data_IF_288596048693
#
_entry.id   IF_288596048693
#
_cell.length_a   1.000
_cell.length_b   1.000
_cell.length_c   1.000
_cell.angle_alpha   90.00
_cell.angle_beta   90.00
_cell.angle_gamma   90.00
#
_symmetry.space_group_name_H-M   'P 1'
#
loop_
_entity.id
_entity.type
_entity.pdbx_description
1 polymer ?
#
# COMPACT_ATOMS: atom_id res chain seq x y z
N UNK A 1 -13.04 7.58 10.43
CA UNK A 1 -11.75 6.91 9.44
C UNK A 1 -10.62 6.71 9.69
N UNK A 2 -10.34 5.20 8.65
CA UNK A 2 -9.18 4.29 9.94
C UNK A 2 -8.15 5.14 9.54
N UNK A 3 -7.55 5.16 10.71
CA UNK A 3 -5.83 5.61 10.68
C UNK A 3 -5.18 3.93 10.07
N UNK A 4 -3.95 4.72 9.28
CA UNK A 4 -3.24 3.39 8.99
C UNK A 4 -2.85 3.02 9.89
N UNK A 5 -2.22 3.54 10.76
CA UNK A 5 -1.70 2.84 12.10
C UNK A 5 -2.39 2.14 12.58
N UNK A 6 -3.66 2.33 13.25
CA UNK A 6 -4.37 1.69 13.97
C UNK A 6 -5.13 0.75 12.97
N UNK A 7 -5.55 0.67 11.69
CA UNK A 7 -5.69 -0.24 11.01
C UNK A 7 -4.85 -1.55 10.82
N UNK A 8 -3.87 -0.87 10.62
CA UNK A 8 -2.50 -1.96 11.15
C UNK A 8 -2.06 -2.88 11.81
N UNK A 9 -2.18 -1.87 13.02
CA UNK A 9 -2.13 -3.02 14.38
C UNK A 9 -3.04 -3.77 14.52
N UNK A 10 -4.52 -3.67 14.09
CA UNK A 10 -5.53 -4.58 14.28
C UNK A 10 -5.03 -6.12 13.09
N UNK A 11 -4.90 -5.57 11.98
CA UNK A 11 -4.56 -6.72 11.26
C UNK A 11 -3.01 -7.43 11.86
N UNK A 12 -2.24 -6.82 12.99
CA UNK A 12 -1.34 -8.01 13.00
C UNK A 12 -1.62 -8.17 14.55
N UNK A 13 -2.86 -7.97 15.18
CA UNK A 13 -2.87 -8.41 16.18
C UNK A 13 -2.45 -7.76 17.59
N UNK A 14 -2.42 -6.32 17.28
CA UNK A 14 -1.38 -5.48 18.23
C UNK A 14 -3.27 -4.47 18.79
N UNK A 15 -2.92 -4.37 20.17
CA UNK A 15 -4.55 -3.75 20.46
C UNK A 15 -4.06 -2.47 20.18
N UNK A 16 -4.93 -1.67 19.53
CA UNK A 16 -4.97 -0.03 19.18
C UNK A 16 -4.25 0.85 20.46
N UNK A 17 -4.83 0.52 21.70
CA UNK A 17 -4.26 1.29 23.58
C UNK A 17 -3.08 0.79 23.31
N UNK A 18 -2.11 -0.53 23.11
CA UNK A 18 -1.10 -0.88 23.58
C UNK A 18 0.02 -0.27 22.07
N UNK A 19 0.81 1.21 22.62
CA UNK A 19 2.14 1.79 22.04
C UNK A 19 3.35 1.89 22.28
N UNK A 20 3.26 0.40 23.02
CA UNK A 20 4.63 0.14 23.34
C UNK A 20 5.79 -0.80 22.17
N UNK A 21 5.10 -0.77 20.71
CA UNK A 21 5.26 -1.31 19.66
C UNK A 21 4.79 -0.60 18.31
N UNK A 22 4.74 1.03 18.53
CA UNK A 22 4.45 1.82 17.69
C UNK A 22 5.33 2.20 16.62
N UNK A 23 6.58 2.20 17.34
CA UNK A 23 7.79 3.03 16.62
C UNK A 23 8.33 1.93 15.37
N UNK A 24 7.98 1.04 16.30
CA UNK A 24 8.77 -0.28 15.26
C UNK A 24 7.45 -0.73 14.13
N UNK A 25 6.56 -0.82 14.11
CA UNK A 25 5.50 -0.53 13.34
C UNK A 25 5.35 0.06 12.47
N UNK A 26 5.13 1.83 12.58
CA UNK A 26 5.50 2.41 11.74
C UNK A 26 6.90 2.63 10.70
N UNK A 27 7.83 2.15 11.41
CA UNK A 27 9.03 1.67 10.63
C UNK A 27 8.77 0.64 9.51
N UNK A 28 8.49 -0.12 9.88
CA UNK A 28 7.80 -1.60 9.25
C UNK A 28 6.71 -0.96 8.13
N UNK A 29 5.79 -0.38 8.31
CA UNK A 29 4.80 0.27 7.11
C UNK A 29 5.45 1.22 6.64
N UNK A 30 6.39 2.16 6.85
CA UNK A 30 6.74 2.96 5.78
C UNK A 30 7.95 2.56 5.27
N UNK A 31 8.42 1.15 5.65
CA UNK A 31 9.63 0.13 5.11
C UNK A 31 8.62 -0.04 3.79
N UNK A 32 7.19 -0.64 3.73
CA UNK A 32 6.55 -1.21 3.04
C UNK A 32 6.33 -0.27 1.27
N UNK A 33 5.71 1.49 2.32
CA UNK A 33 5.46 2.13 1.83
C UNK A 33 6.12 2.56 0.60
N UNK A 34 7.61 2.38 1.04
CA UNK A 34 8.93 2.84 -0.01
C UNK A 34 8.54 1.57 -0.98
N UNK A 35 8.50 0.23 -0.52
CA UNK A 35 8.03 -0.54 -1.83
C UNK A 35 7.01 -0.61 -2.80
N UNK A 36 5.73 -0.18 -2.14
CA UNK A 36 4.72 0.45 -2.92
C UNK A 36 5.54 1.83 -3.76
N UNK A 37 6.11 2.48 -3.30
CA UNK A 37 6.24 3.50 -4.31
C UNK A 37 7.40 3.38 -5.46
N UNK A 38 7.73 2.39 -5.35
CA UNK A 38 9.20 1.86 -6.08
C UNK A 38 7.80 0.97 -7.25
N UNK A 39 6.79 0.47 -6.77
CA UNK A 39 5.78 0.16 -7.69
C UNK A 39 5.32 1.11 -8.76
N UNK A 40 5.20 2.08 -8.28
CA UNK A 40 4.36 2.94 -8.52
C UNK A 40 2.94 3.35 -8.27
N UNK A 41 2.89 3.29 -7.24
CA UNK A 41 1.11 3.30 -6.20
C UNK A 41 1.81 4.66 -5.17
N UNK A 42 1.11 4.79 -4.84
CA UNK A 42 0.59 5.96 -3.88
C UNK A 42 1.27 7.61 -4.78
N UNK A 43 1.38 8.30 -3.79
CA UNK A 43 1.77 9.75 -4.18
C UNK A 43 3.21 10.18 -4.97
N UNK A 44 3.03 10.81 -6.16
CA UNK A 44 3.93 10.85 -7.18
C UNK A 44 5.41 11.87 -6.36
N UNK A 45 4.79 12.92 -5.29
CA UNK A 45 5.38 13.57 -5.01
C UNK A 45 6.94 12.91 -4.21
N UNK A 46 6.83 11.85 -3.82
CA UNK A 46 7.93 11.41 -3.30
C UNK A 46 6.84 10.33 -2.24
N UNK A 47 7.95 9.51 -1.33
CA UNK A 47 7.30 8.37 -0.48
C UNK A 47 6.37 8.75 0.37
N UNK A 48 5.01 7.88 0.11
CA UNK A 48 4.40 8.74 1.45
C UNK A 48 4.48 7.50 2.50
N UNK A 49 4.59 8.67 3.24
CA UNK A 49 5.53 8.33 5.09
C UNK A 49 4.33 8.60 6.37
N UNK A 50 3.91 7.44 7.49
CA UNK A 50 3.37 7.76 8.41
C UNK A 50 4.28 8.23 9.72
N UNK A 51 4.01 8.78 10.56
CA UNK A 51 4.58 9.43 11.80
C UNK A 51 3.72 9.02 13.11
N UNK A 52 2.65 9.10 12.84
CA UNK A 52 2.12 8.09 14.07
C UNK A 52 0.22 7.95 13.69
N UNK A 53 -0.49 7.80 14.24
CA UNK A 53 -1.78 7.46 13.87
C UNK A 53 -2.97 8.63 13.70
N UNK A 54 -1.96 9.42 13.24
CA UNK A 54 -3.15 10.57 12.34
C UNK A 54 -3.95 10.25 11.23
N UNK A 55 -2.24 9.51 10.01
CA UNK A 55 -2.53 9.53 8.59
C UNK A 55 -3.44 8.52 8.66
N UNK A 56 -4.53 8.71 7.21
CA UNK A 56 -5.51 7.48 6.70
C UNK A 56 -5.21 7.31 5.55
N UNK A 57 -5.81 5.95 5.26
CA UNK A 57 -6.21 5.45 3.83
C UNK A 57 -6.39 6.11 3.07
N UNK A 58 -6.61 7.59 2.93
CA UNK A 58 -7.54 8.13 1.50
C UNK A 58 -6.18 9.33 1.84
N UNK A 59 -5.64 9.72 2.76
CA UNK A 59 -4.42 10.44 2.68
C UNK A 59 -3.49 9.83 1.51
N UNK A 60 -2.96 8.19 1.60
CA UNK A 60 -2.33 7.41 0.36
C UNK A 60 -2.83 7.32 -0.49
N UNK A 61 -4.11 6.92 -0.83
CA UNK A 61 -4.82 7.05 -2.15
C UNK A 61 -6.18 6.56 -1.65
N UNK A 62 -7.00 7.14 -2.92
CA UNK A 62 -8.70 7.50 -3.24
C UNK A 62 -9.25 6.12 -4.20
N UNK A 63 -8.31 5.46 -4.89
CA UNK A 63 -8.91 4.66 -5.62
C UNK A 63 -9.62 3.65 -5.38
N UNK A 64 -10.23 3.01 -6.24
CA UNK A 64 -11.02 1.64 -5.88
C UNK A 64 -10.10 0.09 -5.27
N UNK A 65 -8.75 0.34 -5.24
CA UNK A 65 -7.91 -0.92 -5.09
C UNK A 65 -7.46 -0.31 -3.95
N UNK A 66 -7.65 0.23 -2.42
CA UNK A 66 -7.17 0.97 -1.23
C UNK A 66 -7.40 -0.77 -0.49
N UNK A 67 -8.47 -1.48 -0.78
CA UNK A 67 -8.21 -2.47 0.15
C UNK A 67 -7.71 -3.57 -0.58
N UNK A 68 -7.19 -3.66 -1.43
CA UNK A 68 -6.15 -4.41 -1.96
C UNK A 68 -4.56 -4.26 -1.03
N UNK A 69 -4.44 -2.56 -1.04
CA UNK A 69 -2.58 -2.02 -0.65
C UNK A 69 -3.05 -2.56 0.81
N UNK A 70 -4.27 -2.01 1.54
CA UNK A 70 -4.59 -2.04 2.70
C UNK A 70 -3.70 -3.58 3.35
N UNK A 71 -4.65 -4.53 2.49
CA UNK A 71 -4.18 -6.19 3.03
C UNK A 71 -2.51 -6.64 2.56
N UNK A 72 -1.94 -5.95 1.66
CA UNK A 72 -0.70 -6.04 1.20
C UNK A 72 -0.19 -5.83 2.50
N UNK A 73 -0.23 -4.47 2.82
CA UNK A 73 0.71 -3.51 3.98
C UNK A 73 0.69 -4.52 5.07
N UNK A 74 -0.77 -4.87 5.69
CA UNK A 74 -0.84 -6.00 6.08
C UNK A 74 -0.21 -7.01 6.68
N UNK A 75 -0.18 -7.28 5.54
CA UNK A 75 0.68 -8.91 5.36
C UNK A 75 2.24 -8.58 5.61
N UNK A 76 2.64 -7.67 4.78
CA UNK A 76 4.21 -7.27 4.72
C UNK A 76 4.56 -7.15 6.06
N UNK A 77 3.84 -6.05 6.28
CA UNK A 77 4.01 -5.72 7.93
C UNK A 77 4.27 -7.04 9.21
N UNK A 78 2.89 -7.78 8.98
CA UNK A 78 3.39 -8.66 9.97
C UNK A 78 3.88 -10.24 9.67
N UNK A 79 4.65 -9.68 8.29
CA UNK A 79 5.77 -11.06 8.22
C UNK A 79 7.47 -10.17 8.89
N UNK A 80 7.08 -9.22 8.99
CA UNK A 80 8.48 -8.13 9.29
C UNK A 80 8.42 -8.03 10.65
N UNK A 81 7.29 -7.73 11.24
CA UNK A 81 6.95 -7.71 12.65
C UNK A 81 6.56 -9.13 13.33
N UNK A 82 5.95 -9.67 12.83
CA UNK A 82 5.49 -10.50 13.90
C UNK A 82 5.24 -12.00 12.90
N UNK A 83 6.07 -12.64 12.28
CA UNK A 83 5.78 -13.72 10.80
C UNK A 83 5.39 -14.49 12.65
N UNK A 84 4.64 -15.47 11.25
CA UNK A 84 4.14 -16.94 11.55
C UNK A 84 5.30 -17.72 11.54
N UNK A 85 4.92 -18.97 13.05
CA UNK A 85 6.06 -20.00 13.05
C UNK A 85 5.69 -20.92 12.79
N UNK A 86 4.40 -21.21 11.91
CA UNK A 86 3.79 -22.55 11.65
C UNK A 86 4.20 -22.32 9.89
N UNK A 87 5.11 -23.48 9.37
CA UNK A 87 5.74 -23.26 7.65
C UNK A 87 4.84 -22.99 7.19
N UNK A 88 4.16 -23.69 6.81
CA UNK A 88 2.80 -23.94 5.92
C UNK A 88 2.05 -22.24 5.94
N UNK A 89 2.25 -21.99 7.31
CA UNK A 89 1.22 -20.24 7.56
C UNK A 89 1.68 -19.52 6.79
N UNK A 90 3.60 -19.80 7.12
CA UNK A 90 4.07 -18.58 6.65
C UNK A 90 4.64 -18.59 4.83
N UNK A 91 4.55 -19.89 4.27
CA UNK A 91 4.44 -19.92 2.80
C UNK A 91 3.02 -19.66 1.97
N UNK A 92 2.28 -19.39 2.93
CA UNK A 92 0.81 -19.06 2.23
C UNK A 92 0.56 -17.38 2.25
N UNK A 93 1.32 -16.89 3.46
CA UNK A 93 2.00 -15.36 3.32
C UNK A 93 2.42 -15.17 2.26
N UNK A 94 3.11 -15.38 2.00
CA UNK A 94 4.77 -15.19 1.06
C UNK A 94 4.32 -15.28 -0.16
N UNK A 95 3.66 -16.22 -0.66
CA UNK A 95 2.61 -16.55 -2.01
C UNK A 95 1.51 -15.92 -2.12
N UNK A 96 1.07 -15.23 -1.07
CA UNK A 96 -0.29 -14.11 -0.77
C UNK A 96 0.55 -12.58 -1.40
N UNK A 97 1.32 -12.33 -0.49
CA UNK A 97 2.27 -10.89 -1.20
C UNK A 97 2.78 -11.30 -2.21
N UNK A 98 2.87 -12.47 -2.81
CA UNK A 98 4.07 -12.28 -4.10
C UNK A 98 2.92 -12.13 -5.26
N UNK A 99 1.21 -12.34 -4.89
CA UNK A 99 0.25 -12.45 -5.80
C UNK A 99 -0.32 -11.05 -5.60
N UNK A 100 -0.23 -10.35 -4.77
CA UNK A 100 -0.86 -8.64 -4.68
C UNK A 100 0.75 -7.86 -5.32
N UNK A 101 1.51 -8.37 -4.99
CA UNK A 101 2.72 -7.47 -5.84
C UNK A 101 2.32 -7.30 -7.32
N UNK A 102 2.13 -8.77 -7.88
CA UNK A 102 1.69 -8.83 -9.34
C UNK A 102 0.90 -8.04 -9.60
N UNK A 103 -0.36 -8.08 -9.12
CA UNK A 103 -1.61 -7.43 -9.32
C UNK A 103 -1.65 -6.23 -9.04
N UNK A 104 -0.64 -5.71 -8.30
CA UNK A 104 -0.67 -3.89 -8.18
C UNK A 104 0.17 -3.44 -8.92
N UNK A 105 1.07 -4.16 -9.75
CA UNK A 105 2.14 -3.95 -10.62
C UNK A 105 1.33 -3.67 -12.46
N UNK A 106 0.38 -4.87 -12.39
CA UNK A 106 -0.35 -4.80 -13.54
C UNK A 106 -1.62 -3.83 -13.08
N UNK A 107 -1.91 -3.45 -12.26
CA UNK A 107 -2.51 -2.62 -11.87
C UNK A 107 -2.21 -1.24 -12.44
N UNK A 108 -0.63 -0.98 -11.71
CA UNK A 108 0.06 0.63 -12.38
C UNK A 108 0.03 0.64 -13.95
N UNK A 109 0.39 -0.51 -14.67
CA UNK A 109 0.81 -0.47 -16.10
C UNK A 109 -0.49 -0.68 -16.78
N UNK A 110 -1.84 -1.18 -16.62
CA UNK A 110 -2.91 -0.75 -17.17
C UNK A 110 -3.68 0.93 -16.46
N UNK A 111 -2.90 1.38 -15.89
CA UNK A 111 -3.45 3.12 -15.49
C UNK A 111 -4.42 3.09 -14.53
N UNK A 112 -4.69 1.71 -13.75
CA UNK A 112 -5.86 1.88 -12.89
C UNK A 112 -5.34 2.34 -11.51
N UNK A 113 -4.37 2.29 -11.45
CA UNK A 113 -3.58 2.48 -9.96
C UNK A 113 -2.53 3.29 -10.64
N UNK A 114 -2.27 4.92 -10.32
CA UNK A 114 -1.95 6.33 -10.62
C UNK A 114 -1.04 6.62 -9.21
N UNK A 115 0.31 7.17 -9.35
CA UNK A 115 0.48 8.04 -8.36
C UNK A 115 -0.19 8.99 -8.14
N UNK A 116 -0.57 9.32 -9.55
CA UNK A 116 -1.31 11.04 -9.05
C UNK A 116 -2.80 10.50 -9.92
N UNK A 117 -3.75 10.71 -9.55
CA UNK A 117 -4.93 10.88 -10.54
C UNK A 117 -4.96 12.01 -11.43
N UNK A 118 -3.74 12.21 -12.45
CA UNK A 118 -3.87 13.07 -13.66
C UNK A 118 -4.58 12.73 -14.02
N UNK A 119 -6.23 13.56 -14.05
CA UNK A 119 -6.94 13.49 -15.54
C UNK A 119 -6.39 14.44 -16.39
N UNK A 120 -6.21 13.24 -17.79
CA UNK A 120 -5.68 13.68 -19.06
C UNK A 120 -6.61 15.21 -19.20
N UNK A 121 -5.72 16.12 -19.45
CA UNK A 121 -6.89 17.28 -19.81
C UNK A 121 -7.14 17.27 -21.11
N UNK A 122 -7.81 17.68 -21.73
CA UNK A 122 -8.44 17.27 -23.01
C UNK A 122 -7.66 17.29 -24.20
N UNK A 123 -6.33 18.34 -23.84
CA UNK A 123 -4.98 18.41 -25.01
C UNK A 123 -4.47 17.19 -25.20
N UNK A 124 -4.32 16.28 -23.41
CA UNK A 124 -3.18 15.45 -23.71
C UNK A 124 -3.94 14.11 -24.45
N UNK A 125 -5.44 13.89 -23.89
CA UNK A 125 -6.13 12.99 -24.71
C UNK A 125 -6.20 12.91 -26.18
N UNK A 126 -6.51 14.47 -26.60
CA UNK A 126 -6.04 14.78 -27.93
C UNK A 126 -4.87 14.26 -29.15
N UNK A 127 -3.71 14.76 -27.72
CA UNK A 127 -2.33 14.31 -28.19
C UNK A 127 -1.94 12.52 -28.82
N UNK A 128 -2.71 11.83 -27.44
CA UNK A 128 -2.98 10.17 -27.64
C UNK A 128 -3.12 9.75 -28.61
N UNK A 129 -4.83 10.57 -29.22
CA UNK A 129 -5.37 9.88 -30.27
C UNK A 129 -5.09 10.39 -31.79
N UNK A 130 -3.87 11.21 -31.77
CA UNK A 130 -3.64 11.82 -32.54
C UNK A 130 -2.13 10.77 -33.05
N UNK A 131 -1.62 9.90 -31.68
CA UNK A 131 -0.69 9.24 -31.51
C UNK A 131 -1.08 7.70 -32.39
N UNK A 132 -1.92 7.52 -32.13
CA UNK A 132 -2.68 6.62 -32.59
C UNK A 132 -3.23 5.82 -34.20
N UNK A 133 -3.01 7.46 -34.59
CA UNK A 133 -3.43 7.56 -36.04
C UNK A 133 -2.17 7.25 -36.98
#
# INVERSE_FOLDING_TARGET
MDSILTSVKKMIGVYEDDTSFDVDIILAINSVFSILYQLGVGPKNGQFVIHGNTETWTDFMIDGNTEMVKNYVGLKVKMIFDPPTIGTLAEAYKNQIAEYEWRLNVAVENGEIGPDDVELTPEQVDSLIDMLD
#
